data_IF_064040580999
#
_entry.id   IF_064040580999
#
_cell.length_a   1.000
_cell.length_b   1.000
_cell.length_c   1.000
_cell.angle_alpha   90.00
_cell.angle_beta   90.00
_cell.angle_gamma   90.00
#
_symmetry.space_group_name_H-M   'P 1'
#
loop_
_entity.id
_entity.type
_entity.pdbx_description
1 polymer ?
#
# COMPACT_ATOMS: atom_id res chain seq x y z
N UNK A 1 -18.67 27.78 -18.69
CA UNK A 1 -18.31 27.01 -17.79
C UNK A 1 -17.21 25.73 -17.72
N UNK A 2 -15.72 26.34 -16.81
CA UNK A 2 -15.23 24.74 -16.79
C UNK A 2 -16.09 23.91 -16.15
N UNK A 3 -15.91 22.51 -16.31
CA UNK A 3 -16.80 21.74 -15.47
C UNK A 3 -15.92 21.14 -14.80
N UNK A 4 -16.12 21.18 -13.58
CA UNK A 4 -15.31 20.60 -12.26
C UNK A 4 -14.87 18.99 -12.73
N UNK A 5 -14.17 18.34 -12.52
CA UNK A 5 -13.78 16.94 -13.20
C UNK A 5 -14.05 16.49 -11.27
N UNK A 6 -14.47 15.46 -11.23
CA UNK A 6 -15.02 14.50 -10.24
C UNK A 6 -13.60 13.54 -10.45
N UNK A 7 -12.79 13.69 -8.65
CA UNK A 7 -11.75 13.03 -8.46
C UNK A 7 -11.89 11.54 -9.13
N UNK A 8 -10.77 10.87 -9.16
CA UNK A 8 -10.98 9.78 -10.02
C UNK A 8 -11.17 8.59 -8.92
N UNK A 9 -12.59 7.68 -8.91
CA UNK A 9 -12.75 6.47 -7.89
C UNK A 9 -11.31 5.86 -7.27
N UNK A 10 -11.10 5.38 -6.03
CA UNK A 10 -10.49 4.96 -5.57
C UNK A 10 -11.30 3.33 -5.47
N UNK A 11 -10.68 2.17 -5.20
CA UNK A 11 -10.94 0.83 -4.93
C UNK A 11 -11.15 0.75 -3.38
N UNK A 12 -12.46 0.09 -2.95
CA UNK A 12 -12.42 0.20 -1.47
C UNK A 12 -11.76 -0.65 -0.71
N UNK A 13 -11.26 -0.45 0.61
CA UNK A 13 -10.48 -0.74 1.85
C UNK A 13 -10.57 -2.35 1.70
N UNK A 14 -11.40 -3.12 1.56
CA UNK A 14 -11.93 -4.40 1.50
C UNK A 14 -11.76 -5.58 0.18
N UNK A 15 -11.35 -4.49 -0.70
CA UNK A 15 -10.66 -4.99 -1.57
C UNK A 15 -9.34 -5.22 -1.57
N UNK A 16 -8.73 -3.92 -1.26
CA UNK A 16 -7.13 -4.03 -1.36
C UNK A 16 -6.30 -4.90 0.01
N UNK A 17 -7.09 -5.40 1.04
CA UNK A 17 -6.73 -6.28 2.03
C UNK A 17 -6.74 -7.36 1.85
N UNK A 18 -5.92 -8.54 2.55
CA UNK A 18 -6.59 -9.60 2.45
C UNK A 18 -7.41 -10.48 3.44
N UNK A 19 -7.57 -9.72 4.48
CA UNK A 19 -8.55 -10.52 5.42
C UNK A 19 -9.42 -9.11 6.23
N UNK A 20 -10.07 -8.49 5.51
CA UNK A 20 -11.09 -7.39 5.83
C UNK A 20 -12.34 -8.03 7.37
N UNK A 21 -12.50 -7.33 8.29
CA UNK A 21 -12.07 -5.83 8.16
C UNK A 21 -10.70 -5.83 8.76
N UNK A 22 -10.22 -4.33 8.83
CA UNK A 22 -8.65 -4.65 9.05
C UNK A 22 -9.29 -3.88 10.46
N UNK A 23 -8.95 -4.89 11.84
CA UNK A 23 -9.02 -4.63 13.04
C UNK A 23 -8.44 -3.14 14.00
N UNK A 24 -6.98 -3.61 13.54
CA UNK A 24 -6.45 -2.27 14.35
C UNK A 24 -6.45 -0.85 13.61
N UNK A 25 -6.59 0.04 14.13
CA UNK A 25 -6.62 1.08 14.40
C UNK A 25 -5.51 2.09 13.19
N UNK A 26 -4.46 1.86 13.78
CA UNK A 26 -3.23 2.59 13.12
C UNK A 26 -3.23 2.16 11.72
N UNK A 27 -3.17 0.41 11.53
CA UNK A 27 -3.23 -0.21 10.80
C UNK A 27 -3.93 0.20 9.85
N UNK A 28 -5.21 0.61 9.56
CA UNK A 28 -6.06 0.68 9.13
C UNK A 28 -5.94 2.58 8.44
N UNK A 29 -5.52 3.44 9.17
CA UNK A 29 -5.61 4.67 8.96
C UNK A 29 -4.12 4.56 7.86
N UNK A 30 -2.85 3.95 8.13
CA UNK A 30 -2.41 3.83 7.59
C UNK A 30 -2.69 3.21 5.69
N UNK A 31 -3.79 2.35 5.92
CA UNK A 31 -4.16 1.72 4.38
C UNK A 31 -4.90 2.74 3.96
N UNK A 32 -5.64 3.29 4.27
CA UNK A 32 -6.32 4.68 4.11
C UNK A 32 -5.28 5.58 3.60
N UNK A 33 -4.40 6.26 4.23
CA UNK A 33 -3.42 6.95 3.63
C UNK A 33 -2.93 6.54 1.61
N UNK A 34 -2.52 5.48 1.83
CA UNK A 34 -2.32 4.67 0.63
C UNK A 34 -3.35 4.63 -0.31
N UNK A 35 -4.34 4.19 0.57
CA UNK A 35 -5.53 3.88 -0.56
C UNK A 35 -6.05 5.13 -1.49
N UNK A 36 -6.04 6.26 -1.20
CA UNK A 36 -5.86 8.08 -1.79
C UNK A 36 -4.95 8.20 -2.61
N UNK A 37 -3.68 7.21 -2.62
CA UNK A 37 -2.87 7.79 -3.50
C UNK A 37 -2.85 7.74 -5.15
N UNK A 38 -1.95 8.73 -5.45
CA UNK A 38 -2.61 8.52 -7.52
C UNK A 38 -1.75 7.20 -7.81
N UNK A 39 -1.87 7.16 -8.99
CA UNK A 39 -1.66 5.86 -9.72
C UNK A 39 -1.58 5.66 -11.45
N UNK A 40 -0.98 5.43 -12.15
CA UNK A 40 -1.07 5.73 -13.89
C UNK A 40 -2.07 5.04 -13.89
N UNK A 41 -3.00 5.51 -14.58
CA UNK A 41 -4.49 4.80 -15.22
C UNK A 41 -5.11 4.51 -13.89
N UNK A 42 -4.90 4.89 -13.00
CA UNK A 42 -5.30 4.64 -11.88
C UNK A 42 -5.67 3.01 -11.59
N UNK A 43 -4.65 2.70 -11.77
CA UNK A 43 -4.99 0.98 -12.02
C UNK A 43 -5.00 0.76 -10.17
N UNK A 44 -4.27 1.48 -9.37
CA UNK A 44 -4.41 0.84 -7.85
C UNK A 44 -3.84 -0.45 -7.91
N UNK A 45 -2.63 -0.72 -7.93
CA UNK A 45 -2.35 -2.24 -7.98
C UNK A 45 -1.57 -2.29 -6.55
N UNK A 46 -1.84 -2.09 -6.15
CA UNK A 46 -0.98 -1.97 -4.44
C UNK A 46 -2.15 -3.03 -3.58
N UNK A 47 -1.27 -3.93 -2.75
CA UNK A 47 -2.51 -4.88 -1.90
C UNK A 47 -1.62 -4.90 -0.71
N UNK A 48 -2.51 -4.92 0.52
CA UNK A 48 -1.94 -5.11 2.00
C UNK A 48 -2.25 -5.96 2.80
N UNK A 49 -1.19 -6.60 3.90
CA UNK A 49 -1.57 -7.47 4.13
C UNK A 49 -1.15 -7.07 5.80
N UNK A 50 -2.08 -6.60 6.48
CA UNK A 50 -2.17 -5.87 7.79
C UNK A 50 -1.48 -7.20 8.63
N UNK A 51 -0.63 -6.88 10.27
CA UNK A 51 -0.15 -8.00 11.19
C UNK A 51 -0.12 -7.43 12.20
N UNK A 52 0.26 -7.87 13.60
CA UNK A 52 0.44 -7.06 14.40
C UNK A 52 1.99 -6.37 13.82
N UNK A 53 1.54 -5.08 14.15
CA UNK A 53 3.16 -4.01 14.29
C UNK A 53 3.59 -4.09 12.83
N UNK A 54 2.56 -4.91 11.93
CA UNK A 54 4.02 -4.56 10.55
C UNK A 54 2.32 -4.63 9.67
N UNK A 55 2.94 -4.05 8.11
CA UNK A 55 1.79 -4.05 7.26
C UNK A 55 2.65 -4.58 5.81
N UNK A 56 2.34 -5.77 5.20
CA UNK A 56 3.67 -6.04 4.15
C UNK A 56 2.33 -5.74 3.18
N UNK A 57 3.52 -4.91 2.20
CA UNK A 57 2.87 -4.46 1.08
C UNK A 57 3.14 -5.25 0.00
N UNK A 58 1.94 -5.61 -1.01
CA UNK A 58 2.05 -6.20 -2.49
C UNK A 58 2.05 -5.71 -3.58
N UNK A 59 2.10 -6.08 -4.67
CA UNK A 59 1.95 -5.29 -6.29
C UNK A 59 0.99 -6.56 -6.55
N UNK A 60 0.14 -6.31 -7.42
CA UNK A 60 -1.17 -7.21 -7.80
C UNK A 60 -0.72 -7.38 -9.36
N UNK A 61 -0.61 -8.75 -9.95
CA UNK A 61 0.01 -8.58 -10.90
C UNK A 61 -0.75 -8.66 -11.84
N UNK A 62 -0.86 -8.16 -12.77
CA UNK A 62 -1.84 -7.81 -13.61
C UNK A 62 -1.05 -8.04 -15.46
N UNK A 63 -2.44 -8.45 -16.28
CA UNK A 63 -1.78 -9.17 -17.48
C UNK A 63 -1.12 -7.28 -18.40
N UNK A 64 -1.55 -6.49 -17.80
CA UNK A 64 -1.19 -4.96 -18.56
C UNK A 64 0.13 -4.66 -18.25
N UNK A 65 0.98 -5.24 -17.06
CA UNK A 65 1.78 -5.43 -16.71
C UNK A 65 2.87 -5.53 -17.30
N UNK A 66 3.27 -6.28 -18.45
CA UNK A 66 4.01 -7.08 -19.03
C UNK A 66 4.45 -6.05 -19.46
N UNK A 67 4.56 -5.30 -20.32
CA UNK A 67 5.52 -4.31 -20.69
C UNK A 67 6.36 -3.26 -20.17
N UNK A 68 7.52 -3.45 -20.58
CA UNK A 68 8.97 -2.63 -19.04
C UNK A 68 7.97 -1.12 -18.68
N UNK A 69 7.36 -0.55 -19.68
CA UNK A 69 7.22 0.99 -18.95
C UNK A 69 6.24 0.66 -18.25
N UNK A 70 5.11 -0.29 -18.23
CA UNK A 70 3.88 -0.48 -17.52
C UNK A 70 4.55 -1.00 -15.70
N UNK A 71 5.43 -1.43 -15.68
CA UNK A 71 6.58 -2.13 -14.42
C UNK A 71 6.91 -1.73 -14.04
N UNK A 72 7.96 -0.49 -14.97
CA UNK A 72 8.36 0.74 -14.17
C UNK A 72 7.22 1.71 -13.33
N UNK A 73 5.99 1.99 -13.91
CA UNK A 73 5.11 3.40 -14.17
C UNK A 73 4.37 2.62 -12.45
N UNK A 74 4.22 1.15 -12.40
CA UNK A 74 3.67 0.08 -11.24
C UNK A 74 4.22 -0.29 -10.44
N UNK A 75 6.15 0.30 -10.08
CA UNK A 75 6.72 0.33 -9.17
C UNK A 75 7.21 2.07 -8.51
N UNK A 76 6.53 2.68 -9.69
CA UNK A 76 6.44 4.01 -8.87
C UNK A 76 5.39 4.42 -8.01
N UNK A 77 4.29 4.48 -8.82
CA UNK A 77 3.37 4.07 -8.12
C UNK A 77 3.40 3.22 -6.38
N UNK A 78 3.88 2.17 -6.16
CA UNK A 78 3.82 1.78 -4.87
C UNK A 78 5.14 2.49 -4.29
N UNK A 79 6.01 2.95 -4.68
CA UNK A 79 6.97 4.02 -4.36
C UNK A 79 6.11 5.26 -3.45
N UNK A 80 4.76 6.07 -4.55
CA UNK A 80 4.03 6.53 -3.48
C UNK A 80 3.45 6.27 -2.39
N UNK A 81 2.70 4.83 -2.98
CA UNK A 81 1.61 4.56 -2.12
C UNK A 81 2.45 4.46 -0.55
N UNK A 82 3.65 3.88 -0.46
CA UNK A 82 4.39 3.78 0.60
C UNK A 82 5.02 4.86 1.51
N UNK A 83 5.08 6.06 0.33
CA UNK A 83 5.59 7.27 0.70
C UNK A 83 4.59 7.71 1.83
N UNK A 84 2.93 7.83 1.24
CA UNK A 84 1.96 7.54 2.17
C UNK A 84 1.25 6.98 2.86
N UNK A 85 1.81 6.05 3.41
CA UNK A 85 2.23 4.93 4.59
C UNK A 85 2.91 5.78 5.76
N UNK A 86 4.03 5.85 5.01
CA UNK A 86 5.30 6.42 6.26
C UNK A 86 4.57 7.89 6.65
N UNK A 87 3.85 8.98 5.53
CA UNK A 87 4.12 9.90 5.81
C UNK A 87 2.70 9.96 7.28
N UNK A 88 1.56 8.99 7.12
CA UNK A 88 0.91 8.68 7.92
C UNK A 88 0.79 8.35 8.94
N UNK A 89 2.14 7.53 8.85
CA UNK A 89 2.73 6.71 10.15
C UNK A 89 3.62 7.91 11.33
N UNK A 90 4.07 8.89 10.55
CA UNK A 90 4.68 9.96 10.99
C UNK A 90 3.58 10.69 11.79
N UNK A 91 2.51 11.25 10.94
CA UNK A 91 1.16 11.98 11.85
C UNK A 91 0.63 11.11 12.95
N UNK A 92 0.60 9.82 12.91
CA UNK A 92 -0.04 9.27 14.23
C UNK A 92 0.91 9.07 15.27
N UNK A 93 2.26 9.56 15.12
CA UNK A 93 3.34 9.38 15.69
C UNK A 93 4.17 8.32 16.51
N UNK A 94 4.41 7.42 15.29
CA UNK A 94 4.58 6.16 15.58
C UNK A 94 5.92 5.95 15.09
N UNK A 95 7.03 5.20 15.21
CA UNK A 95 8.41 4.76 14.92
C UNK A 95 7.99 4.04 13.78
N UNK A 96 8.48 4.09 12.63
CA UNK A 96 8.27 3.27 11.62
C UNK A 96 9.61 2.84 10.81
N UNK A 97 9.89 1.97 10.21
CA UNK A 97 11.07 1.52 8.98
C UNK A 97 10.06 0.96 7.98
N UNK A 98 10.64 0.89 6.95
CA UNK A 98 10.55 0.29 5.28
C UNK A 98 11.18 -0.49 5.01
N UNK A 99 11.75 -2.13 5.12
CA UNK A 99 12.02 -3.03 4.89
C UNK A 99 11.44 -4.35 4.11
N UNK A 100 12.76 -5.01 3.75
CA UNK A 100 12.18 -6.41 3.00
C UNK A 100 12.54 -7.58 4.13
N UNK A 101 11.12 -8.29 3.92
CA UNK A 101 11.52 -9.63 4.69
C UNK A 101 12.82 -10.47 3.71
N UNK A 102 13.38 -11.32 4.67
CA UNK A 102 14.33 -12.02 4.04
C UNK A 102 13.17 -12.90 3.25
N UNK A 103 14.06 -13.63 2.20
CA UNK A 103 13.43 -14.51 0.98
C UNK A 103 12.97 -15.75 1.30
N UNK A 104 13.49 -16.19 3.11
CA UNK A 104 13.18 -17.89 3.35
C UNK A 104 11.50 -17.11 4.61
N UNK A 105 11.39 -16.00 4.77
CA UNK A 105 10.43 -15.35 5.50
C UNK A 105 9.32 -13.99 4.51
N UNK A 106 9.57 -14.60 3.36
CA UNK A 106 8.45 -13.59 2.88
C UNK A 106 6.90 -14.14 2.61
N UNK A 107 6.34 -13.16 3.32
CA UNK A 107 4.97 -13.09 2.86
C UNK A 107 4.12 -13.83 1.24
N UNK A 108 3.37 -14.52 1.84
CA UNK A 108 3.26 -14.93 0.29
C UNK A 108 1.23 -14.14 -0.25
N UNK A 109 1.05 -13.70 -1.24
CA UNK A 109 -0.44 -13.45 -1.71
C UNK A 109 -0.45 -14.02 -2.83
N UNK A 110 -1.52 -15.04 -3.43
CA UNK A 110 -1.33 -15.42 -4.58
C UNK A 110 -1.89 -14.50 -5.67
N UNK A 111 -1.52 -14.56 -6.46
CA UNK A 111 -1.40 -13.13 -7.69
C UNK A 111 -0.74 -12.40 -7.47
N UNK A 112 -0.12 -11.52 -6.54
CA UNK A 112 0.62 -10.83 -6.03
C UNK A 112 1.93 -10.96 -5.84
N UNK A 113 2.72 -9.72 -6.20
CA UNK A 113 3.94 -10.11 -5.59
C UNK A 113 4.58 -9.26 -4.62
N UNK A 114 5.23 -9.70 -3.75
CA UNK A 114 5.49 -9.15 -2.16
C UNK A 114 6.91 -7.66 -2.68
N UNK A 115 6.36 -6.39 -1.92
CA UNK A 115 7.19 -5.48 -2.44
C UNK A 115 8.28 -4.96 -1.28
N UNK A 116 7.63 -4.87 0.33
CA UNK A 116 8.30 -4.50 1.47
C UNK A 116 7.30 -4.49 2.03
N UNK A 117 7.77 -4.46 3.64
CA UNK A 117 6.92 -4.36 4.88
C UNK A 117 7.15 -2.78 5.95
N UNK A 118 6.05 -2.24 6.16
CA UNK A 118 6.05 -1.17 6.58
C UNK A 118 5.95 -1.68 8.35
N UNK A 119 6.84 -1.74 8.96
CA UNK A 119 6.96 -1.81 10.65
C UNK A 119 6.81 -0.62 11.38
N UNK A 120 6.12 -0.67 12.29
CA UNK A 120 5.77 0.33 13.12
C UNK A 120 5.16 0.23 14.47
N UNK A 121 5.43 0.92 15.35
CA UNK A 121 5.10 1.30 16.55
C UNK A 121 5.21 2.23 17.96
N UNK A 122 4.63 2.44 19.09
CA UNK A 122 4.44 3.44 19.28
C UNK A 122 5.92 4.10 20.09
N UNK A 123 6.02 5.51 19.98
CA UNK A 123 6.66 5.93 20.37
C UNK A 123 6.99 5.89 21.51
N UNK A 124 8.58 5.58 22.34
CA UNK A 124 8.89 5.41 23.85
C UNK A 124 9.05 6.80 24.00
N UNK A 125 8.72 6.97 24.87
CA UNK A 125 9.44 8.55 25.87
C UNK A 125 10.13 8.00 26.72
#
# INVERSE_FOLDING_TARGET
ATAVKKPASRKKLTELVNQPPVAQQNARKIIEAARIAPSAFNLQPWRFMPQDGKIHVFMKKESLMQTKRMKELTLLDMGIAMCHMALAAEELWLDWRLSREDTSKEPIWKGCQYVATLYYEIKSF
#
